data_IF_760293207809
#
_entry.id   IF_760293207809
#
_cell.length_a   1.000
_cell.length_b   1.000
_cell.length_c   1.000
_cell.angle_alpha   90.00
_cell.angle_beta   90.00
_cell.angle_gamma   90.00
#
_symmetry.space_group_name_H-M   'P 1'
#
loop_
_entity.id
_entity.type
_entity.pdbx_description
1 polymer ?
#
# COMPACT_ATOMS: atom_id res chain seq x y z
N UNK A 1 22.74 -3.78 0.31
CA UNK A 1 22.09 -4.15 1.74
C UNK A 1 20.85 -3.07 1.96
N UNK A 2 21.43 -1.95 2.24
CA UNK A 2 20.62 -0.55 2.67
C UNK A 2 19.73 -0.05 1.44
N UNK A 3 20.24 -0.26 0.33
CA UNK A 3 18.87 0.05 -0.48
C UNK A 3 18.02 -0.99 -0.64
N UNK A 4 17.66 -2.32 -0.25
CA UNK A 4 16.91 -3.03 -0.54
C UNK A 4 15.82 -2.74 0.95
N UNK A 5 16.00 -2.33 2.18
CA UNK A 5 15.55 -2.21 3.21
C UNK A 5 14.45 -0.92 2.70
N UNK A 6 15.21 0.30 2.75
CA UNK A 6 14.47 1.57 2.20
C UNK A 6 13.74 1.42 1.08
N UNK A 7 13.52 0.48 -0.01
CA UNK A 7 12.55 0.64 -0.96
C UNK A 7 11.29 -0.47 -0.41
N UNK A 8 12.04 -1.64 0.74
CA UNK A 8 10.36 -2.27 1.53
C UNK A 8 10.21 -1.49 2.59
N UNK A 9 10.94 -0.24 2.87
CA UNK A 9 9.90 0.87 3.80
C UNK A 9 9.21 1.79 2.56
N UNK A 10 9.36 2.21 1.67
CA UNK A 10 8.29 3.05 0.58
C UNK A 10 6.96 1.97 0.37
N UNK A 11 7.49 0.58 -0.04
CA UNK A 11 6.34 -0.20 -0.43
C UNK A 11 5.33 -0.39 0.86
N UNK A 12 5.84 -0.52 2.25
CA UNK A 12 5.11 -0.93 3.14
C UNK A 12 4.50 0.81 3.84
N UNK A 13 4.64 1.62 3.53
CA UNK A 13 4.47 3.06 3.91
C UNK A 13 3.73 3.36 2.47
N UNK A 14 3.71 2.87 1.66
CA UNK A 14 2.41 3.09 0.47
C UNK A 14 1.27 2.24 0.70
N UNK A 15 1.17 1.47 0.98
CA UNK A 15 -0.03 0.43 1.89
C UNK A 15 -0.86 1.45 3.30
N UNK A 16 0.28 1.32 3.84
CA UNK A 16 -0.37 1.61 5.29
C UNK A 16 -0.91 3.53 5.16
N UNK A 17 0.40 4.15 4.64
CA UNK A 17 -0.31 5.86 4.06
C UNK A 17 -1.64 5.68 3.42
N UNK A 18 -2.16 4.43 2.40
CA UNK A 18 -3.25 4.69 1.54
C UNK A 18 -4.25 4.23 2.29
N UNK A 19 -4.35 3.30 3.40
CA UNK A 19 -5.30 2.80 4.53
C UNK A 19 -5.90 3.72 5.30
N UNK A 20 -4.75 4.38 5.84
CA UNK A 20 -5.52 5.83 6.46
C UNK A 20 -6.06 6.73 5.65
N UNK A 21 -5.64 6.95 4.82
CA UNK A 21 -5.92 7.81 3.65
C UNK A 21 -7.68 7.55 2.63
N UNK A 22 -7.62 6.25 3.08
CA UNK A 22 -9.54 5.73 2.43
C UNK A 22 -10.19 5.26 3.74
N UNK A 23 -10.06 5.52 5.15
CA UNK A 23 -10.53 5.62 6.31
C UNK A 23 -10.65 4.51 7.37
N UNK A 24 -9.14 3.23 6.75
CA UNK A 24 -9.25 2.21 7.26
C UNK A 24 -7.89 2.32 8.54
N UNK A 25 -8.56 1.57 9.27
CA UNK A 25 -7.54 1.46 10.54
C UNK A 25 -6.06 0.91 10.29
N UNK A 26 -4.64 1.22 10.29
CA UNK A 26 -3.59 0.13 10.26
C UNK A 26 -3.26 -0.46 12.07
N UNK A 27 -2.95 -1.49 12.10
CA UNK A 27 -2.50 -1.54 13.49
C UNK A 27 -1.16 -2.04 13.73
N UNK A 28 -0.61 -2.14 12.44
CA UNK A 28 1.10 -2.41 12.78
C UNK A 28 1.54 -2.50 11.21
N UNK A 29 3.28 -1.87 11.09
CA UNK A 29 3.64 -2.03 10.31
C UNK A 29 4.66 -2.14 10.36
N UNK A 30 5.65 -3.25 9.71
CA UNK A 30 7.19 -3.38 9.53
C UNK A 30 7.77 -4.04 8.71
N UNK A 31 9.28 -3.47 8.49
CA UNK A 31 10.23 -4.14 7.01
C UNK A 31 10.58 -5.83 7.73
N UNK A 32 10.50 -6.41 8.92
CA UNK A 32 10.73 -7.75 9.08
C UNK A 32 9.62 -8.02 9.66
N UNK A 33 8.65 -9.16 8.64
CA UNK A 33 7.56 -9.93 9.61
C UNK A 33 8.42 -10.82 10.28
N UNK A 34 7.26 -11.47 11.44
CA UNK A 34 7.74 -12.72 12.11
C UNK A 34 7.75 -13.81 11.43
N UNK A 35 9.03 -14.22 11.51
CA UNK A 35 9.59 -15.91 11.17
C UNK A 35 7.93 -16.76 11.54
N UNK A 36 7.19 -16.42 10.64
CA UNK A 36 5.86 -17.99 11.13
C UNK A 36 6.20 -18.87 10.11
N UNK A 37 5.98 -19.64 10.12
CA UNK A 37 6.30 -21.14 9.33
C UNK A 37 5.43 -20.40 8.00
N UNK A 38 4.82 -19.86 7.63
CA UNK A 38 4.36 -19.35 6.58
C UNK A 38 5.08 -18.93 4.95
N UNK A 39 4.51 -18.93 3.89
CA UNK A 39 5.79 -17.84 3.07
C UNK A 39 6.48 -16.91 3.51
N UNK A 40 7.65 -16.64 3.23
CA UNK A 40 8.33 -15.66 3.40
C UNK A 40 7.65 -14.48 2.73
N UNK A 41 7.27 -13.21 3.92
CA UNK A 41 6.57 -12.00 3.35
C UNK A 41 7.67 -11.08 3.58
N UNK A 42 8.15 -10.08 3.06
CA UNK A 42 8.91 -9.25 3.13
C UNK A 42 8.10 -7.81 3.59
N UNK A 43 8.13 -7.59 4.51
CA UNK A 43 7.04 -6.48 5.59
C UNK A 43 5.73 -6.66 6.27
N UNK A 44 5.13 -6.36 6.69
CA UNK A 44 3.65 -6.71 6.84
C UNK A 44 2.63 -5.09 7.01
N UNK A 45 1.93 -5.27 6.79
CA UNK A 45 0.88 -4.05 6.99
C UNK A 45 -0.32 -4.74 7.41
N UNK A 46 -0.47 -4.76 8.65
CA UNK A 46 -2.16 -5.20 9.27
C UNK A 46 -2.77 -4.25 9.27
N UNK A 47 -3.80 -4.22 8.63
CA UNK A 47 -5.07 -2.99 7.87
C UNK A 47 -6.21 -3.52 8.62
N UNK A 48 -7.18 -3.57 9.79
CA UNK A 48 -8.18 -3.22 9.98
C UNK A 48 -9.25 -2.47 8.99
N UNK A 49 -10.32 -3.39 8.46
CA UNK A 49 -11.22 -2.74 7.75
C UNK A 49 -12.70 -3.14 9.15
N UNK A 50 -13.33 -1.56 9.37
CA UNK A 50 -14.37 -1.62 9.82
C UNK A 50 -15.46 -1.76 9.08
N UNK A 51 -16.15 -3.03 9.13
CA UNK A 51 -17.53 -3.85 8.04
C UNK A 51 -18.21 -2.74 8.37
N UNK A 52 -18.96 -1.82 9.76
CA UNK A 52 -19.99 -0.91 9.74
C UNK A 52 -19.91 0.44 9.26
N UNK A 53 -18.53 0.95 8.57
CA UNK A 53 -18.13 2.22 7.78
C UNK A 53 -17.90 1.83 6.52
N UNK A 54 -18.30 1.26 5.67
CA UNK A 54 -18.18 0.84 4.07
C UNK A 54 -18.91 -0.14 3.77
N UNK A 55 -19.94 0.21 2.56
CA UNK A 55 -20.67 -0.96 1.74
C UNK A 55 -19.45 -2.07 1.41
N UNK A 56 -20.20 -3.34 1.02
CA UNK A 56 -19.40 -4.08 0.38
C UNK A 56 -18.48 -3.56 -0.56
N UNK A 57 -19.38 -2.94 -1.82
CA UNK A 57 -18.56 -2.17 -2.79
C UNK A 57 -17.35 -1.28 -2.48
N UNK A 58 -17.80 -0.34 -1.76
CA UNK A 58 -16.57 0.41 -1.45
C UNK A 58 -15.22 0.09 -0.66
N UNK A 59 -15.71 -1.13 0.03
CA UNK A 59 -14.54 -1.79 1.13
C UNK A 59 -13.38 -2.66 -0.09
N UNK A 60 -13.75 -3.59 -1.22
CA UNK A 60 -13.51 -3.43 -2.50
C UNK A 60 -12.89 -3.08 -3.34
N UNK A 61 -13.53 -1.71 -3.45
CA UNK A 61 -13.00 -0.42 -4.13
C UNK A 61 -11.39 -0.35 -3.08
N UNK A 62 -11.80 0.15 -2.10
CA UNK A 62 -10.80 1.24 -1.06
C UNK A 62 -9.38 -0.44 -0.75
N UNK A 63 -9.53 -1.91 -0.62
CA UNK A 63 -8.82 -2.67 -0.91
C UNK A 63 -8.12 -2.95 -2.31
N UNK A 64 -8.48 -2.40 -3.66
CA UNK A 64 -7.64 -2.33 -4.41
C UNK A 64 -6.66 -1.28 -4.14
N UNK A 65 -7.25 -0.56 -3.81
CA UNK A 65 -6.44 1.04 -3.53
C UNK A 65 -4.64 1.01 -2.62
N UNK A 66 -6.04 0.19 -1.36
CA UNK A 66 -4.31 0.06 -0.34
C UNK A 66 -3.30 -1.34 -1.23
N UNK A 67 -3.99 -1.92 -1.57
CA UNK A 67 -2.75 -3.40 -2.57
C UNK A 67 -1.74 -2.53 -3.88
N UNK A 68 -2.51 -1.56 -4.05
CA UNK A 68 -1.71 -1.27 -5.37
C UNK A 68 -0.59 -0.44 -4.77
N UNK A 69 -1.20 0.64 -3.89
CA UNK A 69 -0.17 1.59 -2.86
C UNK A 69 1.16 1.22 -2.87
N UNK A 70 1.32 0.44 -2.43
CA UNK A 70 3.09 -0.41 -2.12
C UNK A 70 3.61 -0.76 -3.51
N UNK A 71 3.24 -1.04 -4.25
CA UNK A 71 3.91 -0.86 -5.38
C UNK A 71 4.18 0.14 -6.28
N UNK A 72 3.36 1.21 -6.00
CA UNK A 72 3.42 2.58 -7.04
C UNK A 72 4.31 3.15 -5.69
N UNK A 73 4.12 3.12 -4.82
CA UNK A 73 4.91 4.13 -3.77
C UNK A 73 6.72 3.28 -4.15
N UNK A 74 7.03 2.56 -4.24
CA UNK A 74 8.04 1.61 -4.72
C UNK A 74 8.66 2.24 -6.21
N UNK A 75 7.42 2.48 -7.09
CA UNK A 75 8.08 2.89 -8.43
C UNK A 75 8.20 4.66 -8.54
N UNK A 76 7.55 5.20 -7.65
CA UNK A 76 7.93 6.73 -7.66
C UNK A 76 9.23 7.04 -6.80
N UNK A 77 9.85 6.14 -5.67
CA UNK A 77 11.16 6.41 -4.82
C UNK A 77 12.15 5.49 -6.26
N UNK A 78 12.06 4.35 -6.32
CA UNK A 78 13.43 3.84 -6.93
C UNK A 78 13.04 4.56 -8.89
N UNK A 79 11.89 5.61 -8.82
CA UNK A 79 11.99 6.08 -10.33
C UNK A 79 12.04 5.50 -11.76
N UNK A 80 11.85 3.79 -11.34
CA UNK A 80 11.79 3.50 -12.47
C UNK A 80 10.20 2.82 -12.76
N UNK A 81 9.67 2.87 -14.42
CA UNK A 81 8.56 2.98 -14.86
C UNK A 81 8.06 1.50 -15.04
N UNK A 82 7.95 0.46 -14.33
CA UNK A 82 7.55 -0.76 -14.39
C UNK A 82 6.54 -0.43 -14.04
N UNK A 83 5.67 -1.47 -14.90
CA UNK A 83 3.91 -2.05 -14.62
C UNK A 83 4.04 -3.18 -13.42
N UNK A 84 2.87 -2.98 -12.66
CA UNK A 84 2.81 -3.71 -11.37
C UNK A 84 3.22 -5.04 -11.63
N UNK A 85 2.24 -5.91 -12.78
CA UNK A 85 2.13 -7.07 -12.69
C UNK A 85 3.59 -7.89 -13.58
N UNK A 86 4.91 -6.46 -13.74
CA UNK A 86 6.17 -7.31 -14.14
C UNK A 86 6.88 -7.28 -13.28
N UNK A 87 6.95 -6.83 -11.95
CA UNK A 87 7.76 -7.47 -11.15
C UNK A 87 7.39 -8.76 -10.12
N UNK A 88 7.88 -9.59 -9.84
CA UNK A 88 7.88 -10.79 -9.13
C UNK A 88 7.41 -10.74 -8.14
N UNK A 89 8.17 -9.49 -7.17
CA UNK A 89 8.13 -9.00 -5.38
C UNK A 89 6.59 -8.26 -5.59
N UNK A 90 6.12 -7.67 -6.73
CA UNK A 90 4.85 -7.12 -6.49
C UNK A 90 3.80 -8.21 -6.87
N UNK A 91 3.85 -9.45 -7.10
CA UNK A 91 2.63 -10.34 -7.71
C UNK A 91 1.89 -10.93 -6.10
N UNK A 92 2.32 -10.65 -4.97
CA UNK A 92 1.10 -10.75 -4.31
C UNK A 92 0.27 -9.75 -4.07
N UNK A 93 0.49 -8.37 -4.24
CA UNK A 93 0.01 -7.27 -4.06
C UNK A 93 -1.26 -7.14 -5.65
N UNK A 94 -0.56 -7.53 -6.76
CA UNK A 94 -1.22 -7.65 -7.66
C UNK A 94 -2.18 -8.38 -7.52
N UNK A 95 -2.03 -9.96 -6.98
CA UNK A 95 -3.58 -10.69 -6.85
C UNK A 95 -4.33 -10.51 -5.77
N UNK A 96 -3.80 -9.59 -4.29
CA UNK A 96 -5.02 -9.07 -3.83
C UNK A 96 -5.51 -8.10 -4.47
N UNK A 97 -5.12 -7.32 -5.42
CA UNK A 97 -5.64 -5.87 -6.10
C UNK A 97 -6.70 -7.04 -7.01
N UNK A 98 -6.34 -7.72 -7.93
CA UNK A 98 -7.19 -8.92 -8.50
C UNK A 98 -8.28 -9.48 -7.76
N UNK A 99 -8.63 -10.10 -6.58
CA UNK A 99 -9.30 -10.72 -6.07
C UNK A 99 -9.88 -9.80 -5.23
N UNK A 100 -9.83 -8.17 -4.91
CA UNK A 100 -10.46 -7.68 -4.37
C UNK A 100 -11.63 -6.89 -5.29
N UNK A 101 -10.90 -7.07 -6.67
CA UNK A 101 -11.73 -6.16 -7.73
C UNK A 101 -12.29 -7.50 -8.77
N UNK A 102 -12.50 -8.91 -8.11
CA UNK A 102 -13.36 -10.16 -8.60
C UNK A 102 -15.08 -9.67 -8.15
N UNK A 103 -15.64 -9.17 -7.27
CA UNK A 103 -17.35 -8.54 -6.94
C UNK A 103 -17.36 -7.56 -7.79
N UNK A 104 -16.69 -6.76 -8.26
CA UNK A 104 -16.64 -5.42 -8.66
C UNK A 104 -16.70 -5.39 -10.20
N UNK A 105 -15.95 -6.40 -10.82
CA UNK A 105 -16.20 -6.63 -12.87
C UNK A 105 -15.55 -8.27 -12.95
N UNK A 106 -17.25 -9.04 -12.97
CA UNK A 106 -16.94 -10.64 -13.57
C UNK A 106 -15.81 -10.50 -14.81
N UNK A 107 -15.79 -9.70 -15.49
CA UNK A 107 -15.04 -9.52 -16.91
C UNK A 107 -13.69 -8.92 -16.66
N UNK A 108 -12.44 -10.21 -16.75
CA UNK A 108 -11.25 -10.40 -16.39
C UNK A 108 -10.79 -9.04 -17.27
N UNK A 109 -11.49 -8.70 -18.77
CA UNK A 109 -10.22 -6.99 -19.15
C UNK A 109 -10.81 -6.23 -18.59
N UNK A 110 -12.35 -5.86 -18.43
CA UNK A 110 -12.85 -4.82 -17.13
C UNK A 110 -11.90 -4.83 -16.04
N UNK A 111 -11.63 -6.00 -15.37
CA UNK A 111 -11.01 -5.47 -14.38
C UNK A 111 -9.62 -5.12 -14.65
N UNK A 112 -8.69 -5.60 -15.37
CA UNK A 112 -7.56 -5.48 -15.82
C UNK A 112 -7.38 -3.65 -16.32
N UNK A 113 -8.38 -3.58 -17.19
CA UNK A 113 -8.81 -2.09 -17.24
C UNK A 113 -8.44 -1.43 -15.70
N UNK A 114 -9.43 -1.82 -15.24
CA UNK A 114 -9.53 -1.13 -13.76
C UNK A 114 -8.28 -1.21 -12.89
N UNK A 115 -7.73 -2.09 -12.81
CA UNK A 115 -6.55 -1.83 -11.95
C UNK A 115 -5.91 -1.12 -12.64
N UNK A 116 -5.13 -0.83 -13.90
CA UNK A 116 -4.18 -0.13 -14.72
C UNK A 116 -4.95 1.41 -14.37
N UNK A 117 -6.48 1.71 -14.52
CA UNK A 117 -6.64 3.06 -14.42
C UNK A 117 -6.57 3.31 -12.96
N UNK A 118 -6.48 2.56 -11.89
CA UNK A 118 -6.08 2.59 -10.31
C UNK A 118 -4.98 2.66 -10.22
N UNK A 119 -3.99 2.26 -11.05
CA UNK A 119 -2.81 2.37 -10.74
C UNK A 119 -1.89 3.62 -11.36
N UNK A 120 -2.69 4.26 -12.37
CA UNK A 120 -2.31 5.56 -13.07
C UNK A 120 -2.69 6.72 -11.51
N UNK A 121 -4.15 6.28 -11.42
CA UNK A 121 -4.87 7.39 -10.47
C UNK A 121 -3.28 7.67 -9.17
N UNK A 122 -3.09 6.65 -8.29
CA UNK A 122 -2.21 5.91 -7.25
C UNK A 122 -0.82 6.98 -7.59
N UNK A 123 -0.61 6.74 -8.82
CA UNK A 123 0.81 7.03 -9.06
C UNK A 123 0.83 8.86 -8.98
N UNK A 124 -0.33 9.51 -10.04
CA UNK A 124 -0.78 10.97 -9.63
C UNK A 124 -1.03 11.08 -8.10
N UNK A 125 -1.47 10.38 -7.43
CA UNK A 125 -1.80 10.45 -5.85
C UNK A 125 -0.79 10.95 -5.11
N UNK A 126 -0.04 9.47 -5.15
CA UNK A 126 1.00 9.74 -4.27
C UNK A 126 2.02 10.54 -4.51
N UNK A 127 2.60 11.13 -6.18
CA UNK A 127 3.71 12.00 -6.43
C UNK A 127 3.11 13.51 -6.14
N UNK A 128 2.07 13.45 -5.70
CA UNK A 128 1.29 15.16 -4.84
C UNK A 128 2.59 15.31 -3.78
N UNK A 129 2.84 16.62 -3.83
CA UNK A 129 3.78 16.87 -2.77
C UNK A 129 3.72 16.75 -1.21
N UNK A 130 2.21 16.95 -0.65
CA UNK A 130 1.95 16.36 0.85
C UNK A 130 1.85 14.73 0.72
N UNK A 131 1.59 14.45 -0.02
CA UNK A 131 0.86 12.56 -0.08
C UNK A 131 1.88 12.29 -0.01
N UNK A 132 3.59 13.00 -0.91
CA UNK A 132 4.84 12.00 -1.08
C UNK A 132 5.72 12.14 0.05
N UNK A 133 5.50 13.62 0.80
CA UNK A 133 5.57 13.76 2.08
C UNK A 133 5.50 13.16 3.13
N UNK A 134 4.06 13.31 3.18
CA UNK A 134 3.41 12.12 4.26
C UNK A 134 3.90 10.69 4.04
N UNK A 135 4.26 10.00 3.06
CA UNK A 135 4.48 8.97 2.94
C UNK A 135 6.11 8.56 3.31
N UNK A 136 6.39 9.44 2.69
CA UNK A 136 8.17 9.33 2.95
C UNK A 136 8.71 9.83 4.52
N UNK A 137 7.62 10.44 4.89
CA UNK A 137 7.77 10.57 6.31
C UNK A 137 7.54 9.34 6.93
N UNK A 138 6.93 8.47 6.86
CA UNK A 138 6.16 7.01 7.33
C UNK A 138 7.23 6.08 7.48
N UNK A 139 7.99 5.71 5.67
CA UNK A 139 9.13 5.22 5.44
C UNK A 139 10.36 5.58 5.98
N UNK A 140 10.85 7.03 6.04
CA UNK A 140 12.51 6.92 6.95
C UNK A 140 11.87 6.98 8.73
N UNK A 141 10.58 6.99 9.24
CA UNK A 141 10.24 6.52 10.25
C UNK A 141 10.24 4.89 10.39
N UNK A 142 9.73 4.09 9.91
CA UNK A 142 9.72 2.90 9.19
C UNK A 142 11.09 2.21 9.71
N UNK A 143 12.01 2.80 8.43
CA UNK A 143 13.76 2.26 8.22
C UNK A 143 14.40 2.32 9.48
N UNK A 144 14.13 3.73 10.53
CA UNK A 144 14.93 3.90 11.52
C UNK A 144 13.78 3.40 12.84
N UNK A 145 13.20 2.67 12.86
CA UNK A 145 12.08 1.74 13.98
C UNK A 145 12.17 0.50 13.36
N UNK A 146 12.18 0.22 12.88
CA UNK A 146 11.74 -1.25 11.96
C UNK A 146 10.67 -1.85 12.16
N UNK A 147 9.87 -1.08 12.93
CA UNK A 147 8.31 -1.55 13.38
C UNK A 147 7.38 -0.04 13.62
N UNK A 148 6.37 0.36 12.81
CA UNK A 148 5.59 1.58 13.95
C UNK A 148 3.80 1.02 14.05
N UNK A 149 4.12 1.42 14.84
CA UNK A 149 2.20 1.02 15.12
C UNK A 149 0.79 1.99 14.76
N UNK A 150 -0.34 1.63 14.77
CA UNK A 150 -1.39 2.75 14.03
C UNK A 150 -1.79 4.04 14.45
N UNK A 151 -1.16 4.30 15.54
CA UNK A 151 -1.44 5.91 16.24
C UNK A 151 0.07 6.32 15.49
N UNK A 152 1.11 5.92 15.50
CA UNK A 152 2.37 6.75 15.24
C UNK A 152 2.79 6.90 13.36
N UNK A 153 1.48 6.20 12.80
CA UNK A 153 1.42 5.88 11.66
C UNK A 153 0.25 7.29 11.18
N UNK A 154 -1.09 7.33 12.03
CA UNK A 154 -1.59 8.11 11.60
C UNK A 154 -1.36 9.67 12.27
N UNK A 155 -0.47 9.84 13.11
CA UNK A 155 -0.08 11.22 13.59
C UNK A 155 0.99 11.60 12.56
N UNK A 156 1.47 10.73 11.77
CA UNK A 156 2.58 11.26 10.73
C UNK A 156 1.79 11.73 9.43
N UNK A 157 0.62 11.13 9.50
CA UNK A 157 -0.27 11.43 8.01
C UNK A 157 -0.86 12.54 7.99
N UNK A 158 -1.87 13.11 9.81
CA UNK A 158 -2.42 14.29 10.20
C UNK A 158 -1.28 15.14 10.08
N UNK A 159 0.00 15.54 10.30
CA UNK A 159 0.81 16.29 9.79
C UNK A 159 1.06 16.89 8.57
N UNK A 160 0.84 16.33 7.78
CA UNK A 160 1.07 16.69 6.41
C UNK A 160 -0.36 16.61 5.47
N UNK A 161 -1.20 16.12 5.31
CA UNK A 161 -2.92 16.17 5.07
C UNK A 161 -3.79 17.02 5.63
N UNK A 162 -3.51 17.75 6.63
CA UNK A 162 -4.44 18.87 7.60
C UNK A 162 -4.63 19.94 6.92
#
# INVERSE_FOLDING_TARGET
>A
MDDDEETIAYHESGHAFMAVLVGARVRRLTIEPEDDDGPQRFGDAQIEWRLSQFTAKQRQEKMVLVALAGPVAEMLYSGEPYHPGHVAEWAPDWAAAWEAATPLFRDEKKRLRYLEDATRQLHSLLDAENHWAALAAIADNLAAHETLNGEQIEEIVAGWIG
#
